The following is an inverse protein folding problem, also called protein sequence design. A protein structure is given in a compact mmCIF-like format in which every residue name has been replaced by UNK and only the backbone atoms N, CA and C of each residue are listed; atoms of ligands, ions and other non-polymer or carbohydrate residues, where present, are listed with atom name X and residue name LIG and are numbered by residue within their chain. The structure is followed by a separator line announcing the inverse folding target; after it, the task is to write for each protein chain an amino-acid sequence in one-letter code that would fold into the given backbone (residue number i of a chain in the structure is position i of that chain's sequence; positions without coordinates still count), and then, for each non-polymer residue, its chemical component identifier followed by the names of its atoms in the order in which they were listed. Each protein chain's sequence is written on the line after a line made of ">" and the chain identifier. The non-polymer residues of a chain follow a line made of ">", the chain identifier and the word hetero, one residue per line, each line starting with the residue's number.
data_IF_044260200520
#
_entry.id   IF_044260200520
#
_cell.length_a   1.000
_cell.length_b   1.000
_cell.length_c   1.000
_cell.angle_alpha   90.00
_cell.angle_beta   90.00
_cell.angle_gamma   90.00
#
_symmetry.space_group_name_H-M   'P 1'
#
loop_
_entity.id
_entity.type
_entity.pdbx_description
1 polymer ?
#
# COMPACT_ATOMS: atom_id res chain seq x y z
N UNK A 1 -54.17 5.99 77.54
CA UNK A 1 -53.35 6.73 77.29
C UNK A 1 -52.05 6.12 76.47
N UNK A 2 -52.53 6.08 75.41
CA UNK A 2 -51.28 5.51 74.12
C UNK A 2 -50.20 7.02 73.93
N UNK A 3 -48.93 6.57 74.30
CA UNK A 3 -47.91 7.46 73.97
C UNK A 3 -47.95 6.80 72.26
N UNK A 4 -47.94 8.00 71.21
CA UNK A 4 -47.28 8.05 70.03
C UNK A 4 -45.84 7.80 70.26
N UNK A 5 -44.70 6.93 69.54
CA UNK A 5 -43.38 7.19 69.65
C UNK A 5 -43.45 7.78 67.96
N UNK A 6 -42.71 9.17 67.89
CA UNK A 6 -42.05 9.48 66.85
C UNK A 6 -40.88 9.54 66.47
N UNK A 7 -40.96 8.57 65.11
CA UNK A 7 -40.14 8.25 64.50
C UNK A 7 -39.02 9.45 64.08
N UNK A 8 -38.21 9.00 64.15
CA UNK A 8 -36.97 10.10 63.69
C UNK A 8 -36.66 9.77 62.21
N UNK A 9 -37.32 10.52 61.30
CA UNK A 9 -36.37 10.32 60.12
C UNK A 9 -35.19 10.63 59.87
N UNK A 10 -33.89 10.51 59.89
CA UNK A 10 -32.86 11.07 59.33
C UNK A 10 -32.95 10.89 58.23
N UNK A 11 -33.11 12.35 57.90
CA UNK A 11 -32.25 12.76 56.09
C UNK A 11 -30.98 13.05 55.74
N UNK A 12 -30.62 11.45 55.17
CA UNK A 12 -29.10 11.37 54.98
C UNK A 12 -29.37 12.10 53.46
N UNK A 13 -28.37 13.21 53.86
CA UNK A 13 -28.00 14.25 52.81
C UNK A 13 -26.55 13.62 51.62
N UNK A 14 -27.11 12.85 50.57
CA UNK A 14 -26.37 12.58 50.09
C UNK A 14 -25.42 14.07 49.81
N UNK A 15 -24.01 13.90 49.98
CA UNK A 15 -22.93 14.11 49.66
C UNK A 15 -23.14 13.91 48.24
N UNK A 16 -23.08 15.59 47.71
CA UNK A 16 -22.80 15.49 46.01
C UNK A 16 -21.49 15.84 46.27
N UNK A 17 -21.10 14.41 45.25
CA UNK A 17 -19.78 14.29 44.83
C UNK A 17 -19.10 15.34 43.86
N UNK A 18 -18.91 16.05 43.74
CA UNK A 18 -18.47 17.06 43.70
C UNK A 18 -17.33 16.99 42.22
N UNK A 19 -17.44 16.84 40.98
CA UNK A 19 -17.14 16.22 40.02
C UNK A 19 -16.12 17.63 39.95
N UNK A 20 -14.92 16.90 39.62
CA UNK A 20 -13.48 17.39 39.50
C UNK A 20 -13.54 17.87 38.55
N UNK A 21 -13.71 19.88 38.57
CA UNK A 21 -13.57 20.44 37.85
C UNK A 21 -11.93 20.64 37.08
N UNK A 22 -11.20 20.34 35.95
CA UNK A 22 -10.15 20.13 35.21
C UNK A 22 -9.58 21.24 34.88
N UNK A 23 -8.61 21.54 35.85
CA UNK A 23 -8.16 22.70 35.33
C UNK A 23 -7.43 23.61 34.60
N UNK A 24 -7.70 24.69 33.56
CA UNK A 24 -7.51 25.06 32.70
C UNK A 24 -6.21 24.92 32.11
N UNK A 25 -5.06 24.79 33.03
CA UNK A 25 -3.87 24.29 31.93
C UNK A 25 -4.53 23.15 31.23
N UNK A 26 -4.61 22.07 32.11
CA UNK A 26 -4.86 20.48 32.14
C UNK A 26 -5.98 20.20 30.70
N UNK A 27 -7.60 21.22 30.68
CA UNK A 27 -7.54 21.62 29.98
C UNK A 27 -7.16 21.88 28.45
N UNK A 28 -6.09 22.75 28.30
CA UNK A 28 -5.51 23.72 27.47
C UNK A 28 -4.62 22.33 26.75
N UNK A 29 -3.95 21.51 27.79
CA UNK A 29 -2.54 20.64 27.09
C UNK A 29 -3.70 19.65 26.34
N UNK A 30 -4.61 19.58 27.20
CA UNK A 30 -5.51 18.34 26.01
C UNK A 30 -6.12 18.56 24.86
N UNK A 31 -6.15 19.89 24.65
CA UNK A 31 -6.62 20.82 23.27
C UNK A 31 -5.29 20.68 22.90
N UNK A 32 -4.22 20.80 22.61
CA UNK A 32 -2.82 20.98 22.26
C UNK A 32 -3.00 19.29 22.30
N UNK A 33 -2.97 18.94 22.44
CA UNK A 33 -3.00 17.12 22.25
C UNK A 33 -3.51 16.41 21.26
N UNK A 34 -4.72 17.19 21.20
CA UNK A 34 -5.65 16.57 20.14
C UNK A 34 -5.38 17.20 18.84
N UNK A 35 -5.15 18.67 19.16
CA UNK A 35 -4.70 19.41 17.80
C UNK A 35 -3.92 18.79 17.13
N UNK A 36 -2.59 18.15 17.88
CA UNK A 36 -1.59 17.20 17.69
C UNK A 36 -1.69 16.16 16.89
N UNK A 37 -2.40 15.37 17.50
CA UNK A 37 -3.22 14.35 17.10
C UNK A 37 -3.68 14.30 15.28
N UNK A 38 -4.63 15.45 15.38
CA UNK A 38 -5.31 15.38 14.06
C UNK A 38 -4.39 15.90 13.17
N UNK A 39 -3.45 16.90 13.74
CA UNK A 39 -2.35 17.00 12.49
C UNK A 39 -1.81 16.15 11.88
N UNK A 40 -1.43 15.12 12.76
CA UNK A 40 -0.34 13.91 12.47
C UNK A 40 -1.81 12.84 11.63
N UNK A 41 -3.02 12.93 12.03
CA UNK A 41 -3.88 12.02 11.07
C UNK A 41 -3.79 12.07 9.74
N UNK A 42 -4.36 13.99 9.75
CA UNK A 42 -3.93 14.79 8.01
C UNK A 42 -2.75 14.44 7.51
N UNK A 43 -1.68 14.27 7.99
CA UNK A 43 -0.38 14.35 7.27
C UNK A 43 -0.18 12.78 6.85
N UNK A 44 -0.90 11.99 7.99
CA UNK A 44 -1.19 10.01 7.18
C UNK A 44 -2.25 10.53 5.88
N UNK A 45 -2.83 10.69 5.98
CA UNK A 45 -4.30 10.64 5.17
C UNK A 45 -3.32 11.69 3.71
N UNK A 46 -2.87 12.50 3.87
CA UNK A 46 -2.00 13.17 2.70
C UNK A 46 -0.52 12.25 1.95
N UNK A 47 -0.24 11.48 3.22
CA UNK A 47 1.23 10.35 2.72
C UNK A 47 0.36 9.27 2.16
N UNK A 48 -0.72 8.93 2.86
CA UNK A 48 -1.23 7.97 1.88
C UNK A 48 -1.89 7.90 0.36
N UNK A 49 -2.93 9.30 0.40
CA UNK A 49 -3.12 10.19 -0.97
C UNK A 49 -2.05 9.75 -2.01
N UNK A 50 -0.89 10.16 -1.65
CA UNK A 50 0.24 10.84 -2.32
C UNK A 50 0.47 8.92 -2.75
N UNK A 51 0.57 7.86 -2.30
CA UNK A 51 1.10 6.64 -2.83
C UNK A 51 0.03 6.14 -3.48
N UNK A 52 -0.98 6.55 -3.91
CA UNK A 52 -1.83 5.65 -4.61
C UNK A 52 -1.93 5.72 -6.52
N UNK A 53 -1.78 5.21 -7.03
CA UNK A 53 -1.51 5.13 -8.18
C UNK A 53 -0.41 5.43 -9.43
N UNK A 54 0.69 4.63 -8.35
CA UNK A 54 2.56 4.84 -8.71
C UNK A 54 2.62 3.09 -9.36
N UNK A 55 3.87 3.35 -10.62
CA UNK A 55 3.68 2.44 -11.06
C UNK A 55 6.06 2.52 -10.37
N UNK A 56 6.55 1.93 -9.51
CA UNK A 56 7.77 2.07 -9.02
C UNK A 56 8.59 1.06 -9.87
N UNK A 57 9.82 1.55 -10.78
CA UNK A 57 10.66 0.60 -11.32
C UNK A 57 12.11 0.85 -10.64
N UNK A 58 12.77 0.22 -10.21
CA UNK A 58 13.99 0.08 -9.64
C UNK A 58 15.17 -0.85 -9.94
N UNK A 59 15.74 -0.46 -11.30
CA UNK A 59 17.04 -1.29 -11.44
C UNK A 59 18.19 -1.18 -10.90
N UNK A 60 18.31 -2.16 -10.12
CA UNK A 60 19.79 -2.21 -9.15
C UNK A 60 20.33 -3.26 -9.94
N UNK A 61 20.37 -3.97 -10.61
CA UNK A 61 21.14 -4.54 -11.90
C UNK A 61 22.24 -4.09 -12.34
N UNK A 62 23.08 -4.97 -12.95
CA UNK A 62 24.28 -4.49 -13.57
C UNK A 62 23.87 -4.27 -15.38
N UNK A 63 22.34 -4.96 -15.67
CA UNK A 63 22.25 -4.69 -16.86
C UNK A 63 21.22 -3.51 -17.14
N UNK A 64 20.80 -3.15 -18.38
CA UNK A 64 19.91 -1.99 -19.02
C UNK A 64 18.88 -3.14 -19.25
N UNK A 65 17.96 -2.70 -19.00
CA UNK A 65 16.37 -2.54 -19.99
C UNK A 65 16.04 -1.93 -20.91
N UNK A 66 15.86 -2.42 -22.19
CA UNK A 66 15.85 -1.90 -23.37
C UNK A 66 13.84 -1.38 -23.38
N UNK A 67 13.29 -2.55 -22.94
CA UNK A 67 11.77 -2.15 -22.60
C UNK A 67 11.29 -3.25 -21.35
N UNK A 68 10.20 -2.29 -20.62
CA UNK A 68 10.01 -2.91 -19.78
C UNK A 68 7.69 -2.79 -19.61
N UNK A 69 7.35 -3.63 -19.94
CA UNK A 69 5.94 -3.52 -19.81
C UNK A 69 4.90 -3.97 -19.10
N UNK A 70 3.84 -3.59 -18.51
CA UNK A 70 3.29 -3.85 -17.28
C UNK A 70 1.59 -3.83 -17.64
N UNK A 71 0.92 -5.06 -17.61
CA UNK A 71 -0.58 -4.65 -18.30
C UNK A 71 -1.14 -5.36 -16.82
N UNK A 72 -2.35 -5.52 -17.17
CA UNK A 72 -3.50 -6.66 -16.17
C UNK A 72 -3.88 -7.37 -17.32
N UNK A 73 -4.43 -8.45 -17.01
CA UNK A 73 -4.90 -9.63 -17.63
C UNK A 73 -6.37 -10.33 -17.18
N UNK A 74 -7.11 -10.62 -17.46
CA UNK A 74 -8.38 -10.92 -17.18
C UNK A 74 -8.43 -12.63 -17.47
N UNK A 75 -9.76 -13.39 -16.77
CA UNK A 75 -9.63 -14.94 -16.95
C UNK A 75 -10.07 -14.75 -18.53
N UNK A 76 -10.74 -13.79 -19.23
CA UNK A 76 -11.59 -13.56 -20.31
C UNK A 76 -10.73 -13.04 -21.64
N UNK A 77 -9.27 -13.33 -20.49
CA UNK A 77 -8.29 -12.63 -22.08
C UNK A 77 -8.18 -11.15 -22.00
N UNK A 78 -9.21 -10.04 -21.38
CA UNK A 78 -9.22 -8.81 -21.36
C UNK A 78 -8.20 -8.12 -20.94
N UNK A 79 -7.47 -7.69 -21.53
CA UNK A 79 -6.01 -6.68 -21.60
C UNK A 79 -6.54 -5.07 -21.09
N UNK A 80 -5.87 -4.53 -20.15
CA UNK A 80 -5.51 -3.51 -19.71
C UNK A 80 -4.19 -3.13 -20.04
N UNK A 81 -3.53 -2.18 -20.29
CA UNK A 81 -1.92 -1.43 -20.66
C UNK A 81 -2.26 -0.81 -19.48
N UNK A 82 -1.21 -0.88 -18.30
CA UNK A 82 -0.69 0.19 -17.62
C UNK A 82 0.14 0.79 -18.01
N UNK A 83 1.29 0.64 -18.60
CA UNK A 83 2.52 1.25 -18.62
C UNK A 83 3.71 0.73 -19.58
N UNK A 84 4.62 1.08 -19.92
CA UNK A 84 6.08 0.98 -20.93
C UNK A 84 6.73 1.83 -20.82
N UNK A 85 7.86 1.43 -20.10
CA UNK A 85 9.71 2.07 -20.18
C UNK A 85 10.05 1.37 -20.99
N UNK A 86 11.14 2.38 -21.66
CA UNK A 86 11.87 2.32 -22.19
C UNK A 86 13.20 2.67 -22.08
N UNK A 87 14.44 2.33 -22.68
CA UNK A 87 15.97 2.76 -21.60
C UNK A 87 16.15 2.97 -20.63
N UNK A 88 15.39 1.61 -19.27
CA UNK A 88 16.33 1.97 -17.99
C UNK A 88 17.44 1.47 -17.75
N UNK A 89 18.21 2.36 -17.65
CA UNK A 89 19.81 2.15 -17.56
C UNK A 89 20.04 1.81 -16.11
N UNK A 90 20.93 0.40 -16.65
CA UNK A 90 21.34 0.18 -14.81
C UNK A 90 21.49 0.68 -13.44
N UNK A 91 20.97 0.35 -12.66
CA UNK A 91 21.22 1.80 -11.23
C UNK A 91 20.79 2.70 -10.86
N UNK A 92 19.80 2.61 -12.15
CA UNK A 92 18.63 3.97 -11.44
C UNK A 92 16.86 3.36 -11.56
N UNK A 93 16.42 4.32 -10.98
CA UNK A 93 14.92 4.59 -10.59
C UNK A 93 14.26 5.25 -11.85
N UNK A 94 13.02 4.47 -11.85
CA UNK A 94 11.92 5.26 -12.32
C UNK A 94 10.68 6.02 -11.58
N UNK A 95 10.26 6.15 -11.53
CA UNK A 95 8.47 6.83 -10.50
C UNK A 95 7.54 7.10 -11.68
N UNK A 96 6.47 6.82 -11.96
CA UNK A 96 5.16 7.27 -12.75
C UNK A 96 3.82 7.38 -12.14
N UNK A 97 3.23 8.11 -12.61
CA UNK A 97 1.62 8.00 -12.63
C UNK A 97 1.13 7.45 -12.81
N UNK A 98 0.35 6.97 -12.84
CA UNK A 98 -1.02 6.32 -13.84
C UNK A 98 -2.31 5.93 -13.37
N UNK A 99 -3.37 6.31 -14.14
CA UNK A 99 -4.62 6.14 -13.77
C UNK A 99 -4.97 5.34 -14.28
N UNK A 100 -3.84 4.09 -14.75
CA UNK A 100 -4.28 2.67 -15.62
C UNK A 100 -4.19 1.61 -14.52
N UNK A 101 -3.69 1.59 -13.00
CA UNK A 101 -3.91 1.35 -11.68
C UNK A 101 -4.80 0.82 -11.24
N UNK A 102 -5.79 1.47 -11.67
CA UNK A 102 -6.93 0.94 -11.34
C UNK A 102 -7.97 0.10 -11.98
N UNK A 103 -8.91 -1.00 -12.26
CA UNK A 103 -9.44 -2.24 -12.59
C UNK A 103 -10.78 -1.91 -13.22
N UNK A 104 -11.01 -0.40 -12.97
CA UNK A 104 -12.32 0.23 -13.71
C UNK A 104 -12.58 -0.89 -14.90
N UNK A 105 -11.77 -0.89 -15.84
CA UNK A 105 -12.00 -1.68 -17.41
C UNK A 105 -12.43 -2.71 -17.19
N UNK A 106 -11.79 -3.94 -16.32
CA UNK A 106 -11.71 -5.30 -16.47
C UNK A 106 -12.98 -6.10 -15.55
N UNK A 107 -13.63 -7.07 -16.20
CA UNK A 107 -14.45 -7.42 -16.18
C UNK A 107 -13.76 -8.62 -14.66
N UNK A 108 -14.00 -7.81 -13.68
CA UNK A 108 -13.61 -8.86 -12.48
C UNK A 108 -12.22 -9.17 -12.11
N UNK A 109 -11.65 -9.81 -11.89
CA UNK A 109 -10.13 -9.87 -11.12
C UNK A 109 -9.23 -10.41 -11.70
N UNK A 110 -7.92 -9.89 -12.11
CA UNK A 110 -7.11 -9.64 -13.09
C UNK A 110 -5.90 -9.83 -12.25
N UNK A 111 -4.50 -10.65 -13.23
CA UNK A 111 -3.50 -10.74 -12.97
C UNK A 111 -2.65 -9.71 -13.16
N UNK A 112 -1.48 -9.11 -12.76
CA UNK A 112 -0.20 -8.39 -12.99
C UNK A 112 0.74 -9.59 -14.34
N UNK A 113 0.91 -8.94 -15.51
CA UNK A 113 1.86 -9.71 -16.21
C UNK A 113 2.57 -8.64 -16.77
N UNK A 114 3.81 -8.82 -16.29
CA UNK A 114 5.11 -8.13 -16.93
C UNK A 114 6.22 -8.75 -18.07
N UNK A 115 6.42 -7.94 -18.83
CA UNK A 115 7.17 -8.29 -20.26
C UNK A 115 8.74 -7.04 -19.39
N UNK A 116 9.64 -7.83 -20.12
CA UNK A 116 11.25 -7.21 -19.75
C UNK A 116 11.39 -7.94 -21.12
N UNK A 117 12.96 -6.97 -21.63
CA UNK A 117 13.92 -7.63 -22.44
C UNK A 117 14.97 -6.41 -22.88
N UNK A 118 16.08 -7.25 -22.49
CA UNK A 118 17.38 -6.51 -22.00
C UNK A 118 18.05 -6.14 -22.93
N UNK A 119 18.86 -5.14 -23.35
CA UNK A 119 20.06 -4.63 -24.29
C UNK A 119 20.89 -5.65 -24.39
N UNK A 120 21.67 -6.24 -23.73
CA UNK A 120 22.13 -7.31 -24.00
C UNK A 120 21.90 -8.79 -24.76
N UNK A 121 20.43 -8.74 -24.56
CA UNK A 121 19.48 -9.71 -25.32
C UNK A 121 19.20 -10.58 -24.37
N UNK A 122 18.12 -11.59 -24.31
CA UNK A 122 17.04 -12.30 -23.45
C UNK A 122 15.93 -11.32 -23.72
N UNK A 123 15.11 -12.09 -22.89
CA UNK A 123 13.69 -11.34 -23.04
C UNK A 123 12.80 -12.55 -21.43
N UNK A 124 12.18 -11.99 -20.81
CA UNK A 124 11.71 -12.65 -19.64
C UNK A 124 9.84 -11.92 -19.57
N UNK A 125 9.07 -13.02 -19.49
CA UNK A 125 7.74 -12.27 -19.25
C UNK A 125 7.31 -12.95 -17.86
N UNK A 126 6.66 -12.61 -16.82
CA UNK A 126 6.09 -12.97 -15.48
C UNK A 126 4.69 -12.94 -15.23
N UNK A 127 3.76 -13.43 -14.57
CA UNK A 127 2.77 -13.49 -14.31
C UNK A 127 2.42 -13.73 -13.21
N UNK A 128 1.95 -12.23 -12.13
CA UNK A 128 1.84 -12.45 -11.07
C UNK A 128 1.08 -12.04 -10.21
N UNK A 129 0.34 -12.01 -8.93
CA UNK A 129 -0.58 -11.19 -8.23
C UNK A 129 -1.59 -11.19 -8.65
N UNK A 130 -2.89 -11.79 -8.11
CA UNK A 130 -4.32 -11.33 -8.01
C UNK A 130 -4.57 -10.16 -7.57
N UNK A 131 -5.44 -9.10 -8.61
CA UNK A 131 -5.93 -8.17 -8.65
C UNK A 131 -7.21 -7.86 -8.56
N UNK A 132 -8.16 -7.81 -7.37
CA UNK A 132 -9.29 -7.51 -7.35
C UNK A 132 -10.12 -6.33 -8.04
N UNK A 133 -11.11 -6.23 -8.18
CA UNK A 133 -11.42 -4.95 -8.51
C UNK A 133 -11.87 -4.10 -7.65
N UNK A 134 -11.10 -2.54 -8.31
CA UNK A 134 -11.05 -1.28 -7.16
C UNK A 134 -9.70 -0.81 -6.84
N UNK A 135 -8.98 -1.83 -7.40
CA UNK A 135 -7.55 -1.81 -6.11
C UNK A 135 -7.21 -0.16 -7.00
N UNK A 136 -6.63 0.23 -6.16
CA UNK A 136 -6.09 2.00 -6.50
C UNK A 136 -4.83 2.27 -5.13
N UNK A 137 -3.86 1.62 -5.84
CA UNK A 137 -2.35 1.79 -4.83
C UNK A 137 -1.01 2.07 -5.85
N UNK A 138 -0.37 0.90 -4.79
CA UNK A 138 1.36 1.34 -5.62
C UNK A 138 1.73 -0.01 -6.06
N UNK A 139 2.45 -0.46 -7.19
CA UNK A 139 3.20 -1.51 -7.74
C UNK A 139 4.63 -0.97 -7.40
N UNK A 140 5.45 -1.65 -7.11
CA UNK A 140 6.87 -1.87 -7.26
C UNK A 140 7.59 -3.20 -7.83
N UNK A 141 8.22 -2.97 -8.90
CA UNK A 141 9.35 -3.65 -9.48
C UNK A 141 10.63 -3.67 -9.17
N UNK A 142 11.59 -4.14 -8.78
CA UNK A 142 13.10 -4.13 -8.42
C UNK A 142 13.53 -4.89 -9.23
N UNK A 143 14.81 -4.57 -9.71
CA UNK A 143 15.55 -5.67 -10.55
C UNK A 143 16.75 -5.70 -9.87
N UNK A 144 17.59 -6.93 -9.41
CA UNK A 144 18.92 -6.71 -8.65
C UNK A 144 19.52 -7.86 -9.10
N UNK A 145 21.01 -8.06 -9.16
CA UNK A 145 21.75 -8.45 -9.51
C UNK A 145 22.09 -9.69 -8.40
N UNK A 146 22.21 -11.05 -8.43
CA UNK A 146 22.66 -12.13 -7.54
C UNK A 146 24.00 -12.62 -7.66
N UNK A 147 24.42 -13.23 -6.66
CA UNK A 147 26.26 -13.85 -6.68
C UNK A 147 26.49 -14.67 -8.09
N UNK A 148 25.59 -15.26 -8.24
CA UNK A 148 25.87 -15.91 -9.71
C UNK A 148 25.33 -15.61 -10.88
N UNK A 149 24.69 -15.73 -12.52
CA UNK A 149 24.39 -15.34 -13.74
C UNK A 149 22.81 -14.61 -13.76
N UNK A 150 22.07 -15.38 -12.81
CA UNK A 150 20.99 -15.18 -12.54
C UNK A 150 20.61 -13.58 -11.69
N UNK A 151 19.25 -12.71 -12.16
CA UNK A 151 18.97 -11.43 -11.49
C UNK A 151 17.74 -12.01 -10.41
N UNK A 152 17.62 -11.21 -9.72
CA UNK A 152 16.29 -11.29 -8.68
C UNK A 152 15.10 -10.06 -9.50
N UNK A 153 14.49 -10.39 -9.55
CA UNK A 153 13.04 -9.72 -9.64
C UNK A 153 12.22 -9.87 -8.28
N UNK A 154 11.97 -8.62 -7.51
CA UNK A 154 10.83 -8.47 -6.51
C UNK A 154 9.83 -7.47 -7.28
N UNK A 155 8.36 -7.91 -7.30
CA UNK A 155 7.48 -7.79 -7.01
C UNK A 155 6.54 -7.65 -5.89
N UNK A 156 5.90 -6.56 -5.77
CA UNK A 156 5.07 -6.03 -4.70
C UNK A 156 4.12 -5.11 -4.97
N UNK A 157 3.10 -5.13 -4.44
CA UNK A 157 1.95 -3.93 -4.63
C UNK A 157 1.44 -3.94 -3.47
N UNK A 158 0.45 -2.74 -3.14
CA UNK A 158 -0.10 -2.16 -2.48
C UNK A 158 -0.62 -0.79 -2.20
N UNK A 159 -1.72 -1.10 -1.27
CA UNK A 159 -2.96 -0.08 -1.14
C UNK A 159 -2.26 0.96 -0.01
N UNK A 160 -2.31 2.50 0.08
CA UNK A 160 -2.11 3.34 1.49
C UNK A 160 -0.54 2.61 1.97
N UNK A 161 -0.32 3.18 3.83
CA UNK A 161 0.74 2.45 4.26
C UNK A 161 0.41 0.91 4.73
N UNK A 162 -0.97 0.38 4.65
CA UNK A 162 -0.63 -0.92 4.90
C UNK A 162 -1.25 -2.24 3.78
N UNK A 163 -0.69 -3.39 3.73
CA UNK A 163 -1.40 -4.13 2.91
C UNK A 163 -2.59 -4.40 2.29
N UNK A 164 -2.76 -4.34 1.28
CA UNK A 164 -4.13 -3.97 0.82
C UNK A 164 -4.71 -5.38 0.97
N UNK A 165 -6.13 -5.62 1.04
CA UNK A 165 -6.78 -6.97 0.57
C UNK A 165 -7.15 -7.11 -0.85
N UNK A 166 -7.11 -5.92 -1.52
CA UNK A 166 -7.83 -6.20 -3.23
C UNK A 166 -6.38 -6.60 -4.05
N UNK A 167 -5.53 -7.39 -2.93
CA UNK A 167 -4.07 -7.91 -4.01
C UNK A 167 -3.72 -9.54 -3.27
N UNK A 168 -3.53 -10.46 -3.78
CA UNK A 168 -2.65 -11.32 -3.10
C UNK A 168 -2.03 -11.81 -4.70
N UNK A 169 -1.10 -12.55 -3.86
CA UNK A 169 -0.08 -13.27 -4.30
C UNK A 169 1.23 -12.38 -5.07
N UNK A 170 0.97 -10.90 -4.63
CA UNK A 170 2.24 -10.03 -5.34
C UNK A 170 3.12 -9.43 -4.43
N UNK A 171 4.24 -10.24 -3.68
CA UNK A 171 4.83 -9.79 -2.90
C UNK A 171 5.87 -11.42 -3.31
N UNK A 172 6.25 -11.26 -4.46
CA UNK A 172 6.91 -12.40 -4.96
C UNK A 172 8.28 -12.19 -5.47
N UNK A 173 9.29 -13.17 -4.89
CA UNK A 173 10.76 -13.32 -5.91
C UNK A 173 11.04 -14.29 -6.98
N UNK A 174 11.40 -13.47 -7.89
CA UNK A 174 11.58 -14.44 -9.21
C UNK A 174 13.12 -14.41 -9.28
N UNK A 175 13.43 -15.73 -9.79
CA UNK A 175 14.72 -15.64 -10.49
C UNK A 175 14.69 -15.39 -12.42
N UNK A 176 15.70 -14.62 -12.57
CA UNK A 176 15.73 -14.78 -14.35
C UNK A 176 17.03 -14.81 -14.44
N UNK A 177 17.35 -15.51 -15.91
CA UNK A 177 18.37 -15.72 -16.59
C UNK A 177 18.34 -14.65 -17.57
N UNK A 178 19.43 -13.60 -17.50
CA UNK A 178 18.72 -12.88 -18.51
C UNK A 178 19.40 -13.34 -20.13
N UNK A 179 20.35 -14.33 -20.15
CA UNK A 179 20.82 -14.63 -21.42
C UNK A 179 19.55 -15.26 -21.86
N UNK A 180 18.86 -16.08 -21.07
CA UNK A 180 18.01 -17.42 -21.51
C UNK A 180 16.46 -17.18 -21.49
N UNK A 181 16.04 -16.33 -20.55
CA UNK A 181 14.73 -16.02 -20.83
C UNK A 181 13.63 -17.12 -19.53
N UNK A 182 14.56 -17.49 -18.68
CA UNK A 182 14.04 -18.54 -18.16
C UNK A 182 13.21 -17.94 -16.81
N UNK A 183 12.18 -18.25 -16.21
CA UNK A 183 11.82 -17.65 -14.95
C UNK A 183 11.69 -19.36 -13.98
N UNK A 184 12.42 -19.47 -13.15
CA UNK A 184 11.82 -20.12 -12.14
C UNK A 184 11.17 -19.92 -10.58
#
# INVERSE_FOLDING_TARGET
>A
MSKLKTSDYAYHSKKQEEVPQASPKKLLWGLVALFVFLLLLVALVCVENGMANKLIVNNKSSHDIEQLRFWYEDANGGIIDIMEFDDILSKTEKKESTENLALSELVGDAWLSVYMKFKDGGEAMLQTGQFLYGFEGRISFELADTKGEDLIIRLKAGEGLFNSATVTGCDDVYYINPKNGYIE
#
